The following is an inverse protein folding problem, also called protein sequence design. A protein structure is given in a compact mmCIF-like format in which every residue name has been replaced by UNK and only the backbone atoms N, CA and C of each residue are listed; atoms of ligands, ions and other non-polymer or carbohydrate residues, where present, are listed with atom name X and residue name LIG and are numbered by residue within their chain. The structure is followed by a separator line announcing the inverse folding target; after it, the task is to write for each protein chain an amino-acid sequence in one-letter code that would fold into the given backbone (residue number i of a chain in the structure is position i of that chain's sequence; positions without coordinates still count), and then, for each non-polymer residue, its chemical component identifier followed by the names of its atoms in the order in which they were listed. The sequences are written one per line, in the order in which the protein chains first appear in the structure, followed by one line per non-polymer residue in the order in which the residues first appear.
data_IF_257443460037
#
_entry.id   IF_257443460037
#
_cell.length_a   1.000
_cell.length_b   1.000
_cell.length_c   1.000
_cell.angle_alpha   90.00
_cell.angle_beta   90.00
_cell.angle_gamma   90.00
#
_symmetry.space_group_name_H-M   'P 1'
#
loop_
_entity.id
_entity.type
_entity.pdbx_description
1 polymer ?
#
# COMPACT_ATOMS: atom_id res chain seq x y z
N UNK A 1 4.50 11.25 -11.53
CA UNK A 1 4.04 10.03 -11.30
C UNK A 1 4.81 8.67 -11.24
N UNK A 2 5.00 8.41 -12.67
CA UNK A 2 6.17 6.86 -12.29
C UNK A 2 7.06 7.00 -11.85
N UNK A 3 7.64 8.15 -11.58
CA UNK A 3 9.01 8.31 -10.74
C UNK A 3 8.43 8.52 -9.43
N UNK A 4 7.66 8.76 -8.96
CA UNK A 4 7.39 9.00 -7.26
C UNK A 4 6.94 7.10 -7.29
N UNK A 5 6.10 6.37 -7.99
CA UNK A 5 5.94 5.05 -8.05
C UNK A 5 7.22 4.10 -7.40
N UNK A 6 8.27 4.51 -8.26
CA UNK A 6 9.60 4.08 -8.26
C UNK A 6 10.47 4.04 -7.13
N UNK A 7 10.45 5.48 -6.73
CA UNK A 7 11.11 6.04 -5.47
C UNK A 7 9.93 5.53 -4.34
N UNK A 8 9.11 5.33 -4.57
CA UNK A 8 8.31 4.66 -3.62
C UNK A 8 8.82 3.02 -3.36
N UNK A 9 9.48 2.63 -4.20
CA UNK A 9 9.72 0.83 -4.46
C UNK A 9 8.23 -0.08 -4.95
N UNK A 10 7.50 0.70 -5.39
CA UNK A 10 6.33 0.06 -5.88
C UNK A 10 6.06 -0.53 -7.33
N UNK A 11 7.12 -0.01 -7.82
CA UNK A 11 7.30 -0.71 -9.17
C UNK A 11 8.88 -0.90 -9.86
N UNK A 12 9.14 -1.84 -10.34
CA UNK A 12 10.24 -2.23 -11.22
C UNK A 12 10.08 -2.43 -12.72
N UNK A 13 10.93 -1.80 -13.73
CA UNK A 13 11.62 -2.18 -15.09
C UNK A 13 11.70 -4.18 -15.03
N UNK A 14 10.30 -4.56 -15.93
CA UNK A 14 10.64 -5.98 -16.03
C UNK A 14 11.21 -6.24 -17.58
N UNK A 15 11.72 -5.43 -17.95
CA UNK A 15 12.11 -5.69 -19.48
C UNK A 15 11.72 -4.19 -20.48
N UNK A 16 11.52 -4.73 -21.90
CA UNK A 16 11.56 -4.21 -23.09
C UNK A 16 10.87 -5.06 -23.76
N UNK A 17 9.25 -4.41 -24.34
CA UNK A 17 8.59 -5.09 -25.38
C UNK A 17 9.22 -5.03 -26.64
N UNK A 18 8.99 -6.04 -27.37
CA UNK A 18 9.88 -6.21 -28.79
C UNK A 18 8.75 -6.26 -29.84
N UNK A 19 8.28 -4.30 -29.64
CA UNK A 19 7.58 -3.99 -30.37
C UNK A 19 8.28 -2.47 -30.57
N UNK A 20 7.60 -1.91 -32.51
CA UNK A 20 8.63 -0.69 -33.03
C UNK A 20 8.28 0.75 -31.46
N UNK A 21 9.39 1.16 -31.35
CA UNK A 21 9.62 1.63 -30.56
C UNK A 21 10.49 1.20 -28.85
N UNK A 22 10.39 -0.15 -28.81
CA UNK A 22 10.58 -1.04 -27.71
C UNK A 22 10.56 0.41 -26.58
N UNK A 23 9.00 0.43 -26.15
CA UNK A 23 9.13 0.43 -24.34
C UNK A 23 9.11 -0.33 -23.73
N UNK A 24 9.55 0.57 -21.97
CA UNK A 24 9.67 -0.43 -20.85
C UNK A 24 8.47 -0.84 -20.35
N UNK A 25 8.38 -2.16 -20.33
CA UNK A 25 7.18 -2.65 -19.48
C UNK A 25 7.90 -2.30 -17.69
N UNK A 26 6.68 -2.22 -17.34
CA UNK A 26 6.51 -2.16 -15.84
C UNK A 26 5.41 -3.26 -14.81
N UNK A 27 6.06 -3.79 -13.96
CA UNK A 27 5.57 -4.31 -13.12
C UNK A 27 5.65 -4.01 -11.60
N UNK A 28 4.79 -4.89 -10.38
CA UNK A 28 4.80 -4.75 -9.14
C UNK A 28 6.24 -5.17 -8.24
N UNK A 29 6.67 -4.11 -7.84
CA UNK A 29 8.06 -4.82 -7.25
C UNK A 29 7.70 -6.21 -5.99
N UNK A 30 8.63 -6.56 -5.19
CA UNK A 30 8.27 -6.90 -3.73
C UNK A 30 7.99 -5.78 -2.88
N UNK A 31 8.76 -4.36 -2.94
CA UNK A 31 8.38 -3.48 -2.05
C UNK A 31 6.85 -3.20 -2.36
N UNK A 32 6.09 -3.68 -3.16
CA UNK A 32 4.29 -3.59 -3.42
C UNK A 32 4.14 -4.51 -2.27
N UNK A 33 3.95 -5.03 -2.64
CA UNK A 33 3.75 -6.58 -1.39
C UNK A 33 3.81 -6.05 -0.59
N UNK A 34 4.76 -5.70 0.28
CA UNK A 34 5.10 -5.42 1.94
C UNK A 34 3.92 -4.23 2.16
N UNK A 35 4.31 -2.94 0.82
CA UNK A 35 3.88 -1.82 1.32
C UNK A 35 2.29 -2.25 1.57
N UNK A 36 1.30 -3.37 0.83
CA UNK A 36 0.31 -3.58 1.08
C UNK A 36 -0.17 -4.65 1.92
N UNK A 37 0.69 -4.96 2.45
CA UNK A 37 0.28 -6.16 3.41
C UNK A 37 0.34 -7.62 2.91
N UNK A 38 0.35 -7.65 1.31
CA UNK A 38 -0.05 -9.04 0.56
C UNK A 38 1.21 -10.16 0.92
N UNK A 39 0.86 -11.39 0.59
CA UNK A 39 1.95 -12.21 0.76
C UNK A 39 2.19 -12.62 -0.99
N UNK A 40 1.23 -12.45 -1.60
CA UNK A 40 1.78 -12.50 -3.09
C UNK A 40 0.20 -11.76 -4.15
N UNK A 41 0.73 -11.63 -5.82
CA UNK A 41 -0.10 -11.08 -6.40
C UNK A 41 -1.92 -11.87 -6.10
N UNK A 42 -1.67 -13.30 -5.90
CA UNK A 42 -3.29 -13.62 -5.74
C UNK A 42 -3.92 -13.34 -4.55
N UNK A 43 -3.43 -12.51 -3.56
CA UNK A 43 -4.11 -11.99 -2.42
C UNK A 43 -4.73 -10.89 -2.76
N UNK A 44 -4.83 -10.32 -4.13
CA UNK A 44 -5.27 -9.14 -4.74
C UNK A 44 -6.53 -8.91 -4.33
N UNK A 45 -7.79 -8.25 -3.38
CA UNK A 45 -9.03 -8.64 -3.84
C UNK A 45 -9.29 -7.61 -5.07
N UNK A 46 -10.53 -8.43 -5.45
CA UNK A 46 -11.60 -8.50 -6.63
C UNK A 46 -11.39 -7.16 -7.15
N UNK A 47 -11.65 -6.86 -8.28
CA UNK A 47 -12.03 -5.40 -8.66
C UNK A 47 -13.41 -4.89 -7.91
N UNK A 48 -14.29 -5.67 -7.76
CA UNK A 48 -15.70 -5.06 -7.43
C UNK A 48 -15.43 -4.56 -6.13
N UNK A 49 -14.41 -5.58 -4.82
CA UNK A 49 -13.94 -5.58 -3.91
C UNK A 49 -13.46 -3.74 -3.64
N UNK A 50 -12.67 -3.68 -4.80
CA UNK A 50 -11.82 -2.26 -4.64
C UNK A 50 -13.07 -1.02 -4.33
N UNK A 51 -13.83 -0.96 -5.39
CA UNK A 51 -15.07 -0.36 -5.06
C UNK A 51 -16.05 0.20 -4.13
N UNK A 52 -15.45 -0.79 -3.15
CA UNK A 52 -16.07 -0.44 -1.56
C UNK A 52 -15.75 0.25 -0.90
N UNK A 53 -16.02 1.34 -0.72
CA UNK A 53 -15.45 2.66 -0.08
C UNK A 53 -14.55 1.50 1.35
N UNK A 54 -13.29 1.32 1.32
CA UNK A 54 -12.47 0.94 2.95
C UNK A 54 -13.33 2.23 3.68
N UNK A 55 -14.12 1.72 4.65
CA UNK A 55 -14.65 2.82 5.57
C UNK A 55 -12.95 2.80 6.46
N UNK A 56 -12.59 4.56 6.29
CA UNK A 56 -11.78 5.20 7.27
C UNK A 56 -11.27 3.93 8.38
N UNK A 57 -10.77 2.63 8.65
CA UNK A 57 -10.62 2.18 9.89
C UNK A 57 -9.61 2.67 11.06
N UNK A 58 -10.41 4.05 11.70
CA UNK A 58 -9.41 4.89 12.60
C UNK A 58 -8.67 3.91 13.11
N UNK A 59 -7.18 4.29 12.40
CA UNK A 59 -5.90 4.47 13.12
C UNK A 59 -6.69 5.12 14.92
N UNK A 60 -7.55 5.06 15.65
CA UNK A 60 -7.08 5.63 16.85
C UNK A 60 -6.29 5.28 17.53
N UNK A 61 -4.58 6.16 17.76
CA UNK A 61 -3.43 5.78 18.64
C UNK A 61 -4.66 5.48 20.15
N UNK A 62 -4.89 4.58 20.66
CA UNK A 62 -5.57 4.53 22.40
C UNK A 62 -5.00 5.50 22.77
N UNK A 63 -5.53 6.50 23.31
CA UNK A 63 -5.11 7.37 24.41
C UNK A 63 -5.62 6.26 25.90
N UNK A 64 -5.12 5.39 26.28
CA UNK A 64 -4.83 4.72 27.25
C UNK A 64 -3.93 5.71 28.35
N UNK A 65 -3.98 6.81 28.52
CA UNK A 65 -3.09 7.33 30.04
C UNK A 65 -4.01 8.19 30.88
N UNK A 66 -5.16 7.93 30.60
CA UNK A 66 -6.15 8.76 31.94
C UNK A 66 -5.60 8.09 33.37
N UNK A 67 -4.46 9.37 33.41
CA UNK A 67 -3.75 9.30 34.94
C UNK A 67 -5.58 9.58 35.98
N UNK A 68 -5.77 8.69 36.84
CA UNK A 68 -6.84 9.25 37.77
C UNK A 68 -6.28 10.03 38.44
N UNK A 69 -7.19 11.57 39.33
CA UNK A 69 -6.98 12.55 39.88
C UNK A 69 -6.75 12.03 41.40
N UNK A 70 -5.91 11.40 41.92
CA UNK A 70 -5.66 11.49 43.29
C UNK A 70 -6.72 12.37 44.32
N UNK A 71 -7.69 11.69 45.27
CA UNK A 71 -8.81 12.04 46.11
C UNK A 71 -7.67 13.17 47.02
N UNK A 72 -8.22 14.26 46.82
CA UNK A 72 -7.53 15.44 47.77
C UNK A 72 -7.88 15.14 49.25
N UNK A 73 -7.04 15.15 50.31
CA UNK A 73 -6.96 14.97 51.51
C UNK A 73 -5.71 16.09 51.85
#
# INVERSE_FOLDING_TARGET
VLDTLLEAELIMPLGRKEVPGRPILWGTSSGFLRHFGLKDLGDLPRREELLVDVPDTGMQPGTDDEVPDPPMS
#
